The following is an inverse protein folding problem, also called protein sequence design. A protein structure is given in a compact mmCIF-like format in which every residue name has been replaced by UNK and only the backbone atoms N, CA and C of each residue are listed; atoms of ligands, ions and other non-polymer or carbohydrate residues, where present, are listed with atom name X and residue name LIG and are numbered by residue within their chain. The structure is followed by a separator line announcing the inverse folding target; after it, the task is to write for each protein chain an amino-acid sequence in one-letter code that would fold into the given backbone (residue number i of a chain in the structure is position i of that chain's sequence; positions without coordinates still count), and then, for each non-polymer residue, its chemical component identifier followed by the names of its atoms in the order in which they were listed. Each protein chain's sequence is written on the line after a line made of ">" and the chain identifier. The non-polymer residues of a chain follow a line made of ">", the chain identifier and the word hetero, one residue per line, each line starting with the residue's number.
data_IF_613494833448
#
_entry.id   IF_613494833448
#
_cell.length_a   1.000
_cell.length_b   1.000
_cell.length_c   1.000
_cell.angle_alpha   90.00
_cell.angle_beta   90.00
_cell.angle_gamma   90.00
#
_symmetry.space_group_name_H-M   'P 1'
#
loop_
_entity.id
_entity.type
_entity.pdbx_description
1 polymer ?
#
# COMPACT_ATOMS: atom_id res chain seq x y z
N UNK A 1 -15.83 -23.60 -12.66
CA UNK A 1 -16.97 -23.16 -11.58
C UNK A 1 -17.12 -22.28 -10.60
N UNK A 2 -16.07 -21.40 -9.79
CA UNK A 2 -16.36 -20.35 -8.83
C UNK A 2 -16.64 -19.29 -9.82
N UNK A 3 -15.81 -18.78 -10.88
CA UNK A 3 -16.18 -17.44 -11.77
C UNK A 3 -16.77 -17.20 -12.69
N UNK A 4 -17.31 -18.24 -13.46
CA UNK A 4 -18.00 -18.63 -14.54
C UNK A 4 -19.49 -18.98 -14.10
N UNK A 5 -19.25 -20.15 -13.31
CA UNK A 5 -20.37 -20.89 -12.69
C UNK A 5 -21.13 -20.11 -11.25
N UNK A 6 -20.80 -20.04 -10.38
CA UNK A 6 -20.87 -19.14 -9.02
C UNK A 6 -20.98 -17.57 -9.18
N UNK A 7 -20.49 -17.03 -9.71
CA UNK A 7 -20.10 -15.26 -10.04
C UNK A 7 -21.11 -15.18 -11.44
N UNK A 8 -20.61 -15.90 -12.20
CA UNK A 8 -21.61 -15.73 -13.41
C UNK A 8 -20.86 -15.09 -14.53
N UNK A 9 -19.17 -14.74 -14.55
CA UNK A 9 -18.56 -14.41 -15.21
C UNK A 9 -18.77 -15.16 -16.83
N UNK A 10 -19.15 -14.30 -17.76
CA UNK A 10 -19.17 -14.53 -19.05
C UNK A 10 -18.33 -13.85 -20.31
N UNK A 11 -17.78 -13.18 -19.48
CA UNK A 11 -16.58 -12.28 -20.30
C UNK A 11 -15.14 -13.29 -20.90
N UNK A 12 -14.20 -12.63 -21.34
CA UNK A 12 -12.98 -12.88 -22.10
C UNK A 12 -11.89 -12.96 -20.21
N UNK A 13 -11.82 -14.56 -20.71
CA UNK A 13 -10.62 -15.22 -19.37
C UNK A 13 -8.96 -14.46 -20.26
N UNK A 14 -7.96 -13.63 -19.90
CA UNK A 14 -6.74 -13.86 -20.03
C UNK A 14 -5.77 -14.23 -19.27
N UNK A 15 -4.77 -14.97 -19.70
CA UNK A 15 -4.03 -15.02 -18.74
C UNK A 15 -3.14 -14.20 -18.22
N UNK A 16 -2.12 -14.07 -17.36
CA UNK A 16 -1.07 -13.20 -16.98
C UNK A 16 -0.07 -14.05 -17.95
N UNK A 17 1.17 -13.23 -17.88
CA UNK A 17 2.66 -13.49 -19.20
C UNK A 17 3.33 -15.03 -18.31
N UNK A 18 3.07 -15.83 -19.01
CA UNK A 18 3.52 -17.53 -18.92
C UNK A 18 2.83 -17.81 -17.46
N UNK A 19 1.26 -17.51 -17.36
CA UNK A 19 0.66 -18.31 -16.36
C UNK A 19 -0.23 -19.39 -16.84
N UNK A 20 -0.35 -19.73 -18.33
CA UNK A 20 -0.68 -21.21 -18.62
C UNK A 20 0.53 -22.17 -18.24
N UNK A 21 0.08 -23.50 -17.49
CA UNK A 21 0.99 -24.48 -17.56
C UNK A 21 -0.03 -25.72 -18.18
N UNK A 22 -1.18 -26.00 -18.59
CA UNK A 22 -2.04 -26.46 -19.51
C UNK A 22 -2.49 -25.98 -20.49
N UNK A 23 -2.73 -26.07 -21.64
CA UNK A 23 -3.15 -25.16 -22.28
C UNK A 23 -4.70 -25.61 -23.38
N UNK A 24 -4.60 -27.31 -22.66
CA UNK A 24 -5.63 -27.98 -23.26
C UNK A 24 -6.66 -27.61 -21.77
N UNK A 25 -6.31 -27.84 -20.89
CA UNK A 25 -6.94 -27.87 -20.05
C UNK A 25 -7.25 -26.67 -19.26
N UNK A 26 -6.85 -25.53 -19.78
CA UNK A 26 -6.90 -24.09 -19.40
C UNK A 26 -8.37 -24.07 -20.27
N UNK A 27 -7.75 -24.06 -21.78
CA UNK A 27 -9.35 -23.22 -22.56
C UNK A 27 -10.75 -24.63 -22.00
N UNK A 28 -10.87 -25.73 -21.44
CA UNK A 28 -11.77 -26.72 -21.41
C UNK A 28 -12.39 -26.01 -20.23
N UNK A 29 -11.55 -25.31 -19.33
CA UNK A 29 -12.22 -24.87 -17.99
C UNK A 29 -12.42 -23.07 -18.20
N UNK A 30 -12.26 -22.67 -19.23
CA UNK A 30 -12.45 -21.27 -19.40
C UNK A 30 -11.66 -20.18 -19.99
N UNK A 31 -10.22 -20.88 -19.91
CA UNK A 31 -9.14 -19.54 -20.44
C UNK A 31 -9.59 -19.41 -21.96
N UNK A 32 -9.44 -17.71 -21.83
CA UNK A 32 -9.96 -17.76 -23.32
C UNK A 32 -8.80 -17.07 -24.28
N UNK A 33 -8.12 -16.54 -23.68
CA UNK A 33 -6.71 -15.73 -24.31
C UNK A 33 -5.51 -15.98 -23.41
N UNK A 34 -4.18 -16.65 -23.92
CA UNK A 34 -3.21 -16.73 -23.54
C UNK A 34 -1.83 -15.97 -23.71
N UNK A 35 -1.48 -14.97 -23.01
CA UNK A 35 -0.40 -13.96 -23.43
C UNK A 35 0.87 -14.63 -22.34
N UNK A 36 2.03 -14.39 -23.03
CA UNK A 36 1.96 -13.67 -24.12
C UNK A 36 1.81 -14.90 -25.28
N UNK A 37 1.97 -15.06 -26.27
CA UNK A 37 2.00 -16.25 -27.25
C UNK A 37 2.93 -17.25 -26.76
N UNK A 38 3.17 -18.38 -26.63
CA UNK A 38 4.31 -19.07 -26.73
C UNK A 38 4.85 -19.66 -27.54
N UNK A 39 4.44 -18.59 -28.67
CA UNK A 39 5.21 -19.37 -30.31
C UNK A 39 3.86 -20.77 -30.63
N UNK A 40 4.73 -21.63 -31.31
CA UNK A 40 3.62 -22.53 -32.17
C UNK A 40 3.30 -23.26 -30.85
N UNK A 41 3.93 -23.55 -29.87
CA UNK A 41 3.83 -24.68 -28.81
C UNK A 41 2.46 -24.84 -28.54
N UNK A 42 1.45 -23.87 -27.98
CA UNK A 42 0.38 -23.79 -27.35
C UNK A 42 -0.31 -24.80 -28.83
N UNK A 43 -0.56 -23.84 -29.63
CA UNK A 43 -0.92 -24.83 -30.70
C UNK A 43 -1.17 -26.04 -30.96
N UNK A 44 0.26 -26.64 -31.20
CA UNK A 44 0.59 -27.93 -31.56
C UNK A 44 -0.11 -28.79 -30.27
N UNK A 45 0.11 -27.87 -29.02
CA UNK A 45 -0.43 -28.94 -27.89
C UNK A 45 -2.13 -29.02 -27.77
N UNK A 46 -2.49 -27.88 -28.14
CA UNK A 46 -4.08 -27.82 -28.03
C UNK A 46 -4.80 -28.80 -29.71
N UNK A 47 -4.06 -28.71 -30.52
CA UNK A 47 -4.11 -29.45 -32.09
C UNK A 47 -4.26 -30.90 -31.57
N UNK A 48 -3.14 -31.39 -30.66
CA UNK A 48 -3.42 -32.89 -30.22
C UNK A 48 -4.52 -33.41 -29.24
N UNK A 49 -4.52 -32.18 -28.50
CA UNK A 49 -5.33 -32.33 -27.35
C UNK A 49 -6.84 -32.46 -28.12
N UNK A 50 -7.60 -31.89 -29.21
CA UNK A 50 -8.61 -32.75 -30.32
C UNK A 50 -8.58 -33.78 -30.55
N UNK A 51 -6.92 -34.42 -31.49
CA UNK A 51 -7.33 -35.05 -32.00
C UNK A 51 -7.02 -36.41 -31.36
N UNK A 52 -7.05 -36.11 -29.74
CA UNK A 52 -7.11 -37.53 -28.81
C UNK A 52 -8.27 -37.22 -28.28
N UNK A 53 -9.12 -36.51 -28.11
CA UNK A 53 -10.05 -36.12 -27.71
C UNK A 53 -10.16 -35.62 -26.43
N UNK A 54 -9.14 -34.97 -25.94
CA UNK A 54 -8.67 -34.27 -24.33
C UNK A 54 -9.83 -33.01 -24.38
N UNK A 55 -9.77 -32.61 -25.44
CA UNK A 55 -11.02 -31.42 -25.15
C UNK A 55 -11.26 -31.40 -27.07
N UNK A 56 -12.42 -31.04 -26.85
CA UNK A 56 -13.47 -30.99 -28.51
C UNK A 56 -13.00 -29.79 -29.09
N UNK A 57 -13.75 -29.44 -30.23
CA UNK A 57 -13.92 -28.26 -30.93
C UNK A 57 -14.94 -27.51 -30.16
N UNK A 58 -15.87 -27.83 -29.87
CA UNK A 58 -16.82 -26.78 -29.31
C UNK A 58 -16.22 -26.33 -28.00
N UNK A 59 -15.25 -26.70 -27.25
CA UNK A 59 -14.53 -26.06 -26.04
C UNK A 59 -13.79 -24.97 -26.50
N UNK A 60 -12.93 -25.07 -28.03
CA UNK A 60 -12.84 -24.20 -28.81
C UNK A 60 -13.47 -22.77 -29.13
N UNK A 61 -14.76 -23.94 -29.48
CA UNK A 61 -15.61 -22.54 -30.45
C UNK A 61 -16.48 -21.26 -28.88
N UNK A 62 -16.55 -22.24 -27.88
CA UNK A 62 -16.96 -21.13 -26.61
C UNK A 62 -15.66 -19.97 -26.03
N UNK A 63 -14.64 -20.48 -26.86
CA UNK A 63 -13.57 -19.88 -26.16
C UNK A 63 -13.58 -18.19 -26.96
N UNK A 64 -14.08 -18.87 -28.15
CA UNK A 64 -14.26 -17.76 -29.30
C UNK A 64 -15.02 -17.08 -29.37
N UNK A 65 -16.25 -17.60 -28.81
CA UNK A 65 -17.26 -16.74 -28.47
C UNK A 65 -17.34 -15.90 -27.37
N UNK A 66 -16.42 -15.90 -26.51
CA UNK A 66 -16.07 -14.79 -25.33
C UNK A 66 -15.05 -13.79 -26.30
N UNK A 67 -14.34 -14.03 -26.88
CA UNK A 67 -13.52 -13.54 -27.68
C UNK A 67 -13.62 -12.37 -28.63
N UNK A 68 -14.45 -12.74 -29.62
CA UNK A 68 -14.76 -12.37 -30.66
C UNK A 68 -15.30 -11.05 -30.02
N UNK A 69 -16.25 -10.79 -29.55
CA UNK A 69 -17.28 -10.16 -28.94
C UNK A 69 -16.07 -8.70 -28.13
N UNK A 70 -14.84 -8.85 -27.62
CA UNK A 70 -14.11 -8.23 -26.99
C UNK A 70 -13.22 -7.85 -28.15
N UNK A 71 -13.16 -8.21 -28.95
CA UNK A 71 -12.50 -8.21 -30.82
C UNK A 71 -12.89 -6.99 -31.31
N UNK A 72 -14.21 -7.30 -31.57
CA UNK A 72 -15.43 -6.22 -32.16
C UNK A 72 -15.20 -5.24 -31.52
N UNK A 73 -16.00 -5.02 -30.06
CA UNK A 73 -15.92 -3.57 -28.98
C UNK A 73 -14.70 -2.96 -29.27
N UNK A 74 -13.48 -3.56 -29.11
CA UNK A 74 -12.51 -2.68 -29.22
C UNK A 74 -12.30 -2.40 -30.47
N UNK A 75 -12.33 -3.30 -31.26
CA UNK A 75 -12.31 -2.37 -32.81
C UNK A 75 -13.44 -1.38 -32.88
N UNK A 76 -14.38 -1.39 -32.29
CA UNK A 76 -15.50 -0.13 -32.27
C UNK A 76 -14.58 1.43 -31.77
N UNK A 77 -14.10 0.77 -30.56
CA UNK A 77 -13.50 2.12 -29.97
C UNK A 77 -12.27 2.74 -31.02
N UNK A 78 -11.71 1.92 -31.60
CA UNK A 78 -10.32 2.16 -32.08
C UNK A 78 -11.07 3.03 -33.33
N UNK A 79 -12.36 2.75 -33.54
CA UNK A 79 -12.81 3.62 -34.49
C UNK A 79 -13.73 4.73 -34.46
N UNK A 80 -13.89 4.49 -33.24
CA UNK A 80 -14.41 5.97 -33.01
C UNK A 80 -12.93 7.31 -32.90
N UNK A 81 -14.03 8.68 -32.54
CA UNK A 81 -12.99 9.77 -32.73
C UNK A 81 -12.02 9.93 -31.42
N UNK A 82 -11.31 10.55 -31.43
CA UNK A 82 -10.38 10.46 -30.34
C UNK A 82 -11.08 11.11 -29.42
N UNK A 83 -10.73 10.97 -28.00
CA UNK A 83 -11.18 11.54 -27.27
C UNK A 83 -9.95 12.70 -26.16
N UNK A 84 -10.28 13.60 -26.71
CA UNK A 84 -9.24 14.20 -25.86
C UNK A 84 -9.29 14.26 -24.33
N UNK A 85 -8.58 14.03 -23.23
CA UNK A 85 -8.47 14.14 -21.82
C UNK A 85 -7.85 15.29 -21.32
N UNK A 86 -8.12 15.86 -20.08
CA UNK A 86 -7.78 17.12 -19.52
C UNK A 86 -6.13 16.27 -18.26
N UNK A 87 -5.61 16.59 -18.66
CA UNK A 87 -4.08 15.71 -18.28
C UNK A 87 -3.62 16.40 -16.85
N UNK A 88 -4.24 18.23 -16.84
CA UNK A 88 -3.97 18.80 -15.68
C UNK A 88 -5.11 18.35 -14.69
N UNK A 89 -6.35 17.68 -15.07
CA UNK A 89 -7.20 17.57 -13.84
C UNK A 89 -6.73 15.82 -13.61
N UNK A 90 -6.29 15.55 -14.38
CA UNK A 90 -5.79 13.85 -14.09
C UNK A 90 -4.47 13.88 -13.42
N UNK A 91 -3.89 14.79 -13.44
CA UNK A 91 -2.56 15.46 -12.66
C UNK A 91 -3.06 15.46 -11.19
N UNK A 92 -4.52 16.77 -10.92
CA UNK A 92 -4.44 16.94 -9.82
C UNK A 92 -5.44 15.89 -8.92
N UNK A 93 -6.03 15.14 -9.87
CA UNK A 93 -6.47 13.73 -9.16
C UNK A 93 -5.75 12.90 -8.64
N UNK A 94 -4.53 12.97 -9.25
CA UNK A 94 -3.23 11.67 -9.03
C UNK A 94 -2.94 12.43 -7.53
N UNK A 95 -2.64 13.48 -7.60
CA UNK A 95 -2.12 14.63 -6.37
C UNK A 95 -2.75 14.28 -5.17
N UNK A 96 -4.14 14.52 -5.74
CA UNK A 96 -5.07 14.47 -4.26
C UNK A 96 -5.32 12.72 -3.76
N UNK A 97 -5.27 11.60 -4.78
CA UNK A 97 -5.27 10.59 -4.40
C UNK A 97 -3.95 10.14 -3.42
N UNK A 98 -2.75 10.51 -3.70
CA UNK A 98 -1.17 10.80 -2.65
C UNK A 98 -1.63 11.34 -1.39
N UNK A 99 -1.99 12.66 -1.28
CA UNK A 99 -2.45 13.40 -0.29
C UNK A 99 -3.16 13.07 0.49
N UNK A 100 -4.54 11.96 0.43
CA UNK A 100 -4.96 11.35 1.14
C UNK A 100 -4.74 9.95 1.75
N UNK A 101 -3.47 9.01 1.01
CA UNK A 101 -2.58 7.72 1.15
C UNK A 101 -1.44 8.34 1.71
N UNK A 102 -1.01 9.66 2.14
CA UNK A 102 0.55 9.80 3.02
C UNK A 102 -0.14 9.23 4.23
N UNK A 103 0.93 8.19 5.08
CA UNK A 103 0.76 8.27 6.74
C UNK A 103 1.66 8.65 7.34
N UNK A 104 1.62 9.52 8.30
CA UNK A 104 1.97 9.93 9.15
C UNK A 104 2.81 9.14 10.01
N UNK A 105 3.52 8.62 9.99
CA UNK A 105 4.27 7.42 11.75
C UNK A 105 4.80 7.79 12.79
N UNK A 106 5.34 9.03 12.81
CA UNK A 106 6.04 9.40 13.89
C UNK A 106 6.00 11.21 13.64
N UNK A 107 5.75 11.74 14.82
CA UNK A 107 5.50 13.51 14.63
C UNK A 107 5.57 13.99 16.11
N UNK A 108 7.19 13.46 16.42
CA UNK A 108 7.64 14.14 18.06
C UNK A 108 7.97 15.75 18.50
N UNK A 109 6.93 15.99 19.48
CA UNK A 109 7.49 17.76 19.81
C UNK A 109 6.32 17.97 18.62
N UNK A 110 5.90 17.75 17.30
CA UNK A 110 4.49 18.46 16.67
C UNK A 110 5.83 19.01 15.51
N UNK A 111 6.42 18.39 14.94
CA UNK A 111 7.91 19.25 14.57
C UNK A 111 7.06 19.34 13.00
N UNK A 112 5.80 18.66 12.41
CA UNK A 112 5.23 18.87 11.49
C UNK A 112 4.24 19.28 11.58
N UNK A 113 2.92 20.33 10.94
CA UNK A 113 3.55 20.55 10.06
C UNK A 113 4.65 21.91 10.25
N UNK A 114 5.94 22.07 9.19
CA UNK A 114 6.61 23.03 8.98
C UNK A 114 6.29 24.02 8.77
N UNK A 115 6.31 25.53 9.77
CA UNK A 115 6.04 26.72 9.82
C UNK A 115 6.61 27.46 8.46
N UNK A 116 6.13 28.34 7.89
CA UNK A 116 6.35 29.18 7.03
C UNK A 116 7.54 29.94 7.32
N UNK A 117 8.92 29.96 6.36
CA UNK A 117 9.90 30.67 6.37
C UNK A 117 10.60 29.86 7.24
N UNK A 118 10.43 28.76 7.71
CA UNK A 118 11.50 27.58 8.39
C UNK A 118 12.89 27.18 7.28
N UNK A 119 13.76 27.43 7.98
CA UNK A 119 15.15 27.17 7.39
C UNK A 119 15.49 25.73 6.84
N UNK A 120 15.17 25.09 5.81
CA UNK A 120 14.77 23.68 5.47
C UNK A 120 16.47 23.23 4.66
N UNK A 121 17.21 22.42 4.99
CA UNK A 121 18.33 21.25 4.68
C UNK A 121 17.28 20.34 3.92
N UNK A 122 17.40 20.01 2.48
CA UNK A 122 16.79 18.80 1.69
C UNK A 122 17.82 17.82 1.52
N UNK A 123 17.91 16.96 1.43
CA UNK A 123 18.92 15.70 1.97
C UNK A 123 18.19 14.61 1.36
N UNK A 124 19.07 13.70 0.24
CA UNK A 124 18.56 12.59 -0.58
C UNK A 124 18.25 12.18 -1.61
N UNK A 125 18.59 11.54 -2.08
CA UNK A 125 18.31 11.32 -3.89
C UNK A 125 17.43 11.52 -4.06
N UNK A 126 16.26 10.83 -3.18
CA UNK A 126 14.98 10.75 -3.81
C UNK A 126 14.32 11.81 -3.93
N UNK A 127 15.10 12.95 -3.13
CA UNK A 127 14.28 14.33 -2.82
C UNK A 127 14.18 14.91 -4.94
N UNK A 128 15.35 14.51 -5.66
CA UNK A 128 15.28 15.43 -6.83
C UNK A 128 15.06 14.25 -7.93
N UNK A 129 15.12 13.10 -7.95
CA UNK A 129 15.13 11.72 -8.51
C UNK A 129 14.06 10.89 -8.12
N UNK A 130 12.67 11.29 -8.10
CA UNK A 130 11.56 10.81 -7.34
C UNK A 130 11.27 8.96 -7.69
N UNK A 131 10.62 8.15 -6.49
CA UNK A 131 10.84 6.80 -6.59
C UNK A 131 8.97 7.26 -6.41
N UNK A 132 8.69 6.89 -7.61
CA UNK A 132 6.95 6.57 -7.82
C UNK A 132 6.45 6.28 -7.63
N UNK A 133 6.92 5.03 -8.80
CA UNK A 133 6.40 3.79 -9.32
C UNK A 133 6.80 2.84 -9.13
N UNK A 134 6.29 1.84 -9.07
CA UNK A 134 6.85 0.19 -8.78
C UNK A 134 8.03 0.35 -10.38
N UNK A 135 9.52 -1.19 -10.20
CA UNK A 135 9.84 -1.30 -11.23
C UNK A 135 9.80 -2.97 -11.51
N UNK A 136 9.89 -2.75 -12.87
CA UNK A 136 9.50 -4.12 -14.04
C UNK A 136 8.99 -3.54 -15.15
N UNK A 137 7.30 -4.32 -15.61
CA UNK A 137 6.47 -4.27 -16.26
C UNK A 137 5.43 -3.18 -16.05
N UNK A 138 5.17 -3.09 -14.37
CA UNK A 138 4.37 -1.66 -14.00
C UNK A 138 4.59 -0.49 -14.36
N UNK A 139 6.00 -0.12 -15.20
CA UNK A 139 6.83 0.84 -15.19
C UNK A 139 5.70 1.88 -16.38
N UNK A 140 5.59 3.14 -16.33
CA UNK A 140 4.63 4.13 -17.28
C UNK A 140 5.17 5.56 -17.33
N UNK A 141 5.44 5.82 -19.05
CA UNK A 141 6.11 6.84 -18.92
C UNK A 141 5.29 7.62 -18.60
N UNK A 142 5.18 8.38 -17.74
CA UNK A 142 4.30 9.99 -16.98
C UNK A 142 4.78 11.06 -17.91
N UNK A 143 3.71 11.48 -18.47
CA UNK A 143 4.12 13.09 -19.27
C UNK A 143 4.22 14.05 -18.60
N UNK A 144 4.23 13.87 -17.04
CA UNK A 144 4.66 14.82 -16.23
C UNK A 144 5.07 14.16 -14.64
N UNK A 145 5.92 14.53 -14.35
CA UNK A 145 6.42 14.29 -12.41
C UNK A 145 6.82 15.50 -11.76
N UNK A 146 5.93 15.05 -10.75
CA UNK A 146 6.16 16.51 -9.68
C UNK A 146 7.85 15.97 -8.79
N UNK A 147 8.69 16.87 -8.75
CA UNK A 147 9.68 16.07 -7.75
C UNK A 147 9.99 17.51 -6.81
N UNK A 148 10.24 16.61 -5.44
CA UNK A 148 9.78 17.37 -4.36
C UNK A 148 11.05 18.21 -4.18
N UNK A 149 12.10 18.30 -4.26
CA UNK A 149 12.49 19.76 -4.45
C UNK A 149 12.26 20.61 -4.75
N UNK A 150 12.14 20.57 -6.01
CA UNK A 150 11.27 21.85 -6.36
C UNK A 150 9.99 22.54 -5.74
N UNK A 151 9.12 21.41 -5.28
CA UNK A 151 7.61 21.87 -4.70
C UNK A 151 8.13 22.25 -3.25
N UNK A 152 9.12 21.62 -2.67
CA UNK A 152 9.29 22.17 -1.45
C UNK A 152 10.14 23.62 -1.82
N UNK A 153 10.96 23.96 -3.05
CA UNK A 153 11.52 25.61 -3.29
C UNK A 153 10.29 26.48 -3.61
N UNK A 154 9.47 26.15 -4.07
CA UNK A 154 8.00 26.93 -4.52
C UNK A 154 7.34 27.29 -3.53
N UNK A 155 7.34 26.17 -2.41
CA UNK A 155 6.44 26.37 -1.07
C UNK A 155 6.87 27.68 -0.06
N UNK A 156 6.47 28.02 1.10
CA UNK A 156 6.61 28.96 1.67
C UNK A 156 7.88 28.84 2.58
N UNK A 157 8.43 27.73 2.77
CA UNK A 157 9.76 27.02 3.11
C UNK A 157 10.68 27.32 2.99
N UNK A 158 11.90 28.35 3.77
CA UNK A 158 13.40 28.78 3.53
C UNK A 158 14.36 27.54 3.14
N UNK A 159 14.39 26.66 1.79
CA UNK A 159 14.90 25.92 1.07
C UNK A 159 16.41 26.40 1.41
N UNK A 160 17.46 26.09 2.36
CA UNK A 160 18.67 26.86 2.19
C UNK A 160 19.70 26.32 1.52
N UNK A 161 19.34 24.30 1.26
CA UNK A 161 20.01 23.55 0.12
C UNK A 161 19.79 22.59 0.11
N UNK A 162 20.41 21.99 -1.19
CA UNK A 162 19.77 20.19 -1.50
C UNK A 162 21.61 19.66 -1.55
N UNK A 163 21.22 18.23 -0.70
CA UNK A 163 22.51 17.45 -1.01
C UNK A 163 21.87 16.17 -1.06
N UNK A 164 22.85 15.42 -2.36
CA UNK A 164 22.23 13.76 -2.45
C UNK A 164 22.89 13.13 -1.41
N UNK A 165 23.67 13.02 -0.32
CA UNK A 165 23.60 12.53 0.73
C UNK A 165 24.16 11.26 0.61
N UNK A 166 23.48 10.07 -0.28
CA UNK A 166 24.68 8.84 -0.19
C UNK A 166 23.99 8.54 -1.69
N UNK A 167 24.71 7.20 -2.17
CA UNK A 167 24.56 6.75 -3.01
C UNK A 167 23.47 6.34 -3.42
N UNK A 168 22.54 5.98 -4.44
CA UNK A 168 21.05 5.26 -4.51
C UNK A 168 20.94 3.97 -4.44
N UNK A 169 22.28 3.16 -4.92
CA UNK A 169 22.18 1.84 -4.82
C UNK A 169 23.20 0.83 -3.57
N UNK A 170 23.10 1.81 -2.66
CA UNK A 170 23.69 1.48 -1.35
C UNK A 170 25.36 1.47 -1.46
N UNK A 171 26.14 2.05 -2.48
CA UNK A 171 27.58 2.38 -2.39
C UNK A 171 27.60 3.03 -0.92
N UNK A 172 28.89 3.15 -0.53
CA UNK A 172 29.08 4.03 0.68
C UNK A 172 30.39 4.86 -0.46
N UNK A 173 29.70 6.19 0.05
CA UNK A 173 30.67 7.53 -0.24
C UNK A 173 30.69 8.81 1.25
N UNK A 174 31.58 8.37 1.36
CA UNK A 174 31.90 9.20 2.10
C UNK A 174 31.96 10.97 2.41
N UNK A 175 31.96 11.38 0.93
CA UNK A 175 32.01 13.13 0.54
C UNK A 175 30.70 13.28 0.63
N UNK A 176 29.78 12.91 0.07
CA UNK A 176 28.25 13.04 -0.16
C UNK A 176 27.78 13.02 1.31
N UNK A 177 28.07 11.85 2.34
CA UNK A 177 27.73 11.75 3.83
C UNK A 177 28.43 12.88 4.58
N UNK A 178 29.78 13.65 4.23
CA UNK A 178 30.11 14.85 4.53
C UNK A 178 29.48 15.93 4.13
N UNK A 179 29.42 16.42 2.91
CA UNK A 179 28.68 17.50 2.27
C UNK A 179 27.05 17.46 3.14
N UNK A 180 26.86 16.36 3.05
CA UNK A 180 24.99 16.64 3.97
C UNK A 180 25.12 16.95 5.14
N UNK A 181 26.19 16.53 5.93
CA UNK A 181 26.49 16.90 7.46
C UNK A 181 26.41 18.48 7.90
N UNK A 182 27.83 19.11 6.53
CA UNK A 182 27.95 20.06 6.56
C UNK A 182 26.71 21.13 6.39
N UNK A 183 25.62 20.61 5.15
CA UNK A 183 24.27 21.20 4.95
C UNK A 183 22.95 21.68 6.29
N UNK A 184 23.27 20.71 7.10
CA UNK A 184 22.42 19.91 8.06
C UNK A 184 22.65 21.04 9.52
N UNK A 185 23.78 20.94 9.75
CA UNK A 185 24.43 22.52 10.62
C UNK A 185 23.78 23.57 10.45
N UNK A 186 23.44 24.34 9.15
CA UNK A 186 23.01 25.15 8.87
C UNK A 186 21.62 25.06 8.97
N UNK A 187 20.71 24.54 9.07
CA UNK A 187 19.13 24.75 8.72
C UNK A 187 18.40 24.17 10.02
N UNK A 188 17.29 24.96 10.31
CA UNK A 188 16.40 24.55 11.69
C UNK A 188 15.87 23.01 11.37
N UNK A 189 15.52 22.34 10.30
CA UNK A 189 14.90 21.16 10.18
C UNK A 189 15.68 20.71 9.21
N UNK A 190 15.73 19.31 9.22
CA UNK A 190 16.64 18.52 8.03
C UNK A 190 15.13 17.66 7.19
N UNK A 191 14.91 17.76 6.01
CA UNK A 191 14.04 17.21 5.33
C UNK A 191 15.01 16.03 4.66
N UNK A 192 14.74 14.60 5.27
CA UNK A 192 15.80 13.56 4.64
C UNK A 192 14.71 12.10 3.83
N UNK A 193 15.34 12.33 2.83
CA UNK A 193 14.22 11.56 2.19
C UNK A 193 14.83 10.34 1.53
N UNK A 194 14.63 9.33 2.42
CA UNK A 194 15.05 7.71 2.44
C UNK A 194 14.04 6.81 1.51
N UNK A 195 14.59 5.78 1.18
CA UNK A 195 13.87 4.68 0.79
C UNK A 195 14.56 3.20 -0.05
N UNK A 196 13.34 2.63 -0.51
CA UNK A 196 14.01 1.74 -1.64
C UNK A 196 14.29 2.03 -3.24
N UNK A 197 15.41 1.48 -3.76
CA UNK A 197 15.83 1.65 -4.79
C UNK A 197 14.84 0.97 -5.81
N UNK A 198 14.89 1.26 -7.26
CA UNK A 198 13.87 0.07 -7.89
C UNK A 198 15.03 -1.49 -8.35
N UNK A 199 15.82 -1.32 -7.42
CA UNK A 199 16.65 -2.69 -8.24
C UNK A 199 16.05 -3.70 -6.59
N UNK A 200 15.96 -3.08 -5.17
CA UNK A 200 15.54 -3.49 -4.09
C UNK A 200 14.27 -3.82 -4.39
N UNK A 201 13.29 -3.23 -5.05
CA UNK A 201 11.80 -3.62 -5.26
C UNK A 201 11.22 -3.18 -6.78
N UNK A 202 11.96 -4.34 -7.40
CA UNK A 202 11.47 -4.93 -9.01
C UNK A 202 10.36 -6.10 -8.77
N UNK A 203 10.03 -5.74 -9.80
CA UNK A 203 9.57 -7.48 -10.17
C UNK A 203 10.21 -8.42 -10.38
N UNK A 204 9.51 -9.39 -10.48
CA UNK A 204 10.90 -10.72 -10.47
C UNK A 204 12.10 -11.04 -9.72
N UNK A 205 11.88 -10.23 -8.79
CA UNK A 205 13.07 -10.21 -7.83
C UNK A 205 12.49 -9.96 -6.23
N UNK A 206 13.14 -11.21 -5.47
CA UNK A 206 12.84 -11.01 -4.09
C UNK A 206 13.64 -10.51 -2.96
N UNK A 207 12.58 -10.02 -2.13
CA UNK A 207 13.70 -8.80 -1.12
C UNK A 207 13.98 -10.24 0.16
N UNK A 208 15.36 -10.52 0.37
CA UNK A 208 16.14 -11.12 1.44
C UNK A 208 15.76 -10.40 2.40
N UNK A 209 15.41 -9.49 3.00
CA UNK A 209 15.18 -8.37 4.32
C UNK A 209 14.59 -7.21 3.82
N UNK A 210 13.83 -6.81 5.38
CA UNK A 210 12.87 -5.64 4.83
C UNK A 210 14.05 -4.30 5.31
N UNK A 211 15.39 -4.27 4.73
CA UNK A 211 16.17 -3.38 5.62
C UNK A 211 16.49 -2.16 4.05
N UNK A 212 16.57 -0.87 4.70
CA UNK A 212 17.10 -0.11 3.88
C UNK A 212 18.47 -0.22 3.92
N UNK A 213 19.32 0.24 2.56
CA UNK A 213 20.67 0.33 2.20
C UNK A 213 21.59 1.26 3.38
N UNK A 214 22.13 0.08 3.92
CA UNK A 214 23.14 0.62 4.96
C UNK A 214 23.73 2.30 4.95
N UNK A 215 24.28 2.82 3.51
CA UNK A 215 24.64 4.21 3.27
C UNK A 215 23.86 5.22 4.24
N UNK A 216 22.36 4.70 3.37
CA UNK A 216 20.89 6.03 3.97
C UNK A 216 20.96 5.47 5.34
N UNK A 217 21.16 4.41 6.37
CA UNK A 217 21.03 4.71 7.82
C UNK A 217 22.16 4.93 8.41
N UNK A 218 23.70 5.11 7.77
CA UNK A 218 24.66 5.98 8.32
C UNK A 218 24.78 7.14 7.79
N UNK A 219 23.62 7.41 6.95
CA UNK A 219 23.46 9.09 6.99
C UNK A 219 22.47 9.55 7.70
N UNK A 220 21.82 8.97 8.04
CA UNK A 220 20.98 9.44 9.09
C UNK A 220 20.96 9.68 10.49
N UNK A 221 21.74 9.04 10.71
CA UNK A 221 22.86 8.85 12.21
C UNK A 221 23.65 9.43 12.10
N UNK A 222 24.87 9.76 11.16
CA UNK A 222 25.50 11.03 11.33
C UNK A 222 25.06 12.60 10.68
N UNK A 223 23.64 12.52 10.21
CA UNK A 223 22.94 13.89 10.34
C UNK A 223 22.50 14.02 11.61
N UNK A 224 21.69 13.21 12.31
CA UNK A 224 21.64 13.41 13.55
C UNK A 224 22.16 13.37 14.54
N UNK A 225 23.27 13.60 14.91
CA UNK A 225 24.72 13.92 15.22
C UNK A 225 24.92 15.25 15.12
N UNK A 226 24.55 15.76 13.99
CA UNK A 226 24.77 17.60 14.00
C UNK A 226 23.51 18.16 14.29
N UNK A 227 22.58 17.86 13.56
CA UNK A 227 20.91 18.28 14.04
C UNK A 227 19.88 17.32 14.31
N UNK A 228 19.21 17.18 15.70
CA UNK A 228 18.32 16.50 15.99
C UNK A 228 16.91 16.44 15.09
N UNK A 229 16.63 17.81 14.66
CA UNK A 229 15.39 17.91 14.23
C UNK A 229 15.12 17.64 12.53
N UNK A 230 15.13 16.03 12.46
CA UNK A 230 15.05 15.15 11.49
C UNK A 230 13.99 15.09 10.91
N UNK A 231 13.05 15.23 9.96
CA UNK A 231 11.81 14.46 9.10
C UNK A 231 12.09 13.21 8.28
N UNK A 232 12.17 12.52 8.48
CA UNK A 232 12.28 11.62 7.11
C UNK A 232 11.13 11.75 6.82
N UNK A 233 10.93 11.53 5.08
CA UNK A 233 9.97 10.83 3.80
C UNK A 233 10.61 9.56 3.34
N UNK A 234 9.89 8.74 3.51
CA UNK A 234 9.97 7.75 3.46
C UNK A 234 9.64 6.55 1.87
N UNK A 235 10.28 6.26 1.17
CA UNK A 235 9.49 5.87 -0.22
C UNK A 235 9.87 4.57 -0.65
N UNK A 236 8.78 3.76 -0.24
CA UNK A 236 8.98 2.57 -0.26
C UNK A 236 7.50 1.57 -0.86
N UNK A 237 7.70 0.99 -1.62
CA UNK A 237 6.65 0.13 -2.15
C UNK A 237 6.02 -0.98 -1.04
N UNK A 238 6.78 -1.17 -0.44
CA UNK A 238 6.70 -2.56 1.22
C UNK A 238 7.24 -1.91 2.48
N UNK A 239 6.77 -2.51 3.11
CA UNK A 239 7.61 -2.24 4.64
C UNK A 239 9.14 -2.67 4.65
N UNK A 240 9.42 -1.13 5.41
CA UNK A 240 11.00 -1.71 5.67
C UNK A 240 11.11 -1.81 7.06
N UNK A 241 12.22 -2.13 7.78
CA UNK A 241 12.42 -2.43 9.21
C UNK A 241 13.16 -0.83 9.59
N UNK A 242 12.51 -0.65 10.59
CA UNK A 242 12.56 0.89 11.02
C UNK A 242 13.60 0.87 12.64
N UNK A 243 14.82 -0.07 12.44
CA UNK A 243 15.61 0.21 13.97
C UNK A 243 16.07 1.73 14.29
N UNK A 244 16.17 2.15 13.46
CA UNK A 244 16.51 3.82 13.11
C UNK A 244 15.82 4.95 13.71
N UNK A 245 14.74 4.55 13.70
CA UNK A 245 13.76 5.32 14.21
C UNK A 245 13.71 5.97 15.53
N UNK A 246 14.51 5.86 16.15
CA UNK A 246 14.86 7.24 17.26
C UNK A 246 15.81 7.79 16.87
N UNK A 247 16.32 7.97 15.63
CA UNK A 247 17.30 8.90 14.69
C UNK A 247 16.51 10.09 13.98
N UNK A 248 14.82 10.24 14.03
CA UNK A 248 14.06 11.54 13.62
C UNK A 248 13.45 11.66 14.53
N UNK A 249 12.78 12.90 14.21
CA UNK A 249 11.33 13.54 15.25
C UNK A 249 10.16 13.20 14.59
N UNK A 250 9.82 13.25 13.32
CA UNK A 250 8.90 12.94 12.27
C UNK A 250 9.02 11.97 11.19
N UNK A 251 8.54 10.80 11.03
CA UNK A 251 8.83 10.03 9.87
C UNK A 251 7.26 10.07 9.03
N UNK A 252 7.11 10.49 7.41
CA UNK A 252 6.28 10.67 6.94
C UNK A 252 6.14 9.57 5.36
N UNK A 253 5.91 8.38 5.74
CA UNK A 253 5.44 7.51 4.59
C UNK A 253 5.02 7.91 3.57
N UNK A 254 5.17 7.95 2.29
CA UNK A 254 4.93 8.31 1.05
C UNK A 254 4.50 7.21 0.27
N UNK A 255 4.78 5.73 0.69
CA UNK A 255 4.80 5.19 -0.38
C UNK A 255 5.45 4.65 -1.70
N UNK A 256 4.83 4.88 -3.16
CA UNK A 256 5.46 4.94 -4.27
C UNK A 256 3.57 5.78 -5.15
N UNK A 257 3.78 7.15 -4.94
CA UNK A 257 2.84 8.22 -4.56
C UNK A 257 2.35 8.58 -6.14
N UNK A 258 3.08 7.94 -6.89
CA UNK A 258 2.65 8.09 -8.43
C UNK A 258 3.18 9.61 -8.85
N UNK A 259 3.39 10.12 -10.20
CA UNK A 259 3.35 11.36 -10.95
C UNK A 259 3.12 12.62 -9.80
N UNK A 260 2.14 12.77 -9.31
CA UNK A 260 2.11 13.89 -8.21
C UNK A 260 2.27 13.84 -6.64
N UNK A 261 2.98 12.52 -6.26
CA UNK A 261 2.96 11.89 -4.97
C UNK A 261 3.94 13.04 -4.24
N UNK A 262 4.66 13.71 -5.09
CA UNK A 262 5.91 14.70 -4.08
C UNK A 262 5.43 15.91 -4.15
N UNK A 263 4.26 16.21 -4.65
CA UNK A 263 3.82 17.62 -4.63
C UNK A 263 2.78 17.06 -3.32
N UNK A 264 2.11 16.46 -3.57
CA UNK A 264 1.58 15.65 -2.01
C UNK A 264 2.35 15.72 -1.03
N UNK A 265 3.31 14.75 -0.36
CA UNK A 265 4.79 15.27 0.11
C UNK A 265 4.70 16.65 0.71
N UNK A 266 5.16 17.90 -0.39
CA UNK A 266 5.10 19.27 0.35
C UNK A 266 3.91 19.41 0.41
N UNK A 267 2.72 19.35 0.45
CA UNK A 267 1.72 19.91 0.77
C UNK A 267 1.67 19.42 2.45
N UNK A 268 1.61 18.18 2.92
CA UNK A 268 1.72 17.21 3.87
C UNK A 268 2.64 18.18 4.80
N UNK A 269 4.21 18.40 4.31
CA UNK A 269 5.19 18.62 5.33
C UNK A 269 5.09 20.19 5.37
N UNK A 270 3.99 20.84 4.35
CA UNK A 270 3.75 22.62 4.98
C UNK A 270 2.17 22.85 5.54
N UNK A 271 1.27 21.52 6.13
CA UNK A 271 0.63 21.68 6.64
C UNK A 271 -0.88 22.13 5.87
N UNK A 272 -0.76 22.54 4.66
CA UNK A 272 -1.74 22.89 3.26
C UNK A 272 -2.57 21.69 3.03
N UNK A 273 -2.05 20.01 3.53
CA UNK A 273 -2.78 18.96 3.50
C UNK A 273 -2.46 18.32 5.08
N UNK A 274 -3.60 17.59 5.86
CA UNK A 274 -3.18 17.07 7.07
C UNK A 274 -3.54 15.23 6.91
N UNK A 275 -2.15 14.86 6.72
CA UNK A 275 -2.10 13.54 6.48
C UNK A 275 -3.43 12.75 7.36
N UNK A 276 -4.03 11.14 6.61
CA UNK A 276 -5.06 10.79 6.85
C UNK A 276 -5.01 9.45 6.43
N UNK A 277 -3.89 9.10 5.75
CA UNK A 277 -3.71 7.51 5.44
C UNK A 277 -3.65 6.59 6.81
N UNK A 278 -3.96 5.38 6.55
CA UNK A 278 -3.58 4.53 7.68
C UNK A 278 -2.63 3.44 6.59
N UNK A 279 -1.57 2.60 7.24
CA UNK A 279 -0.91 1.62 7.27
C UNK A 279 -1.98 0.15 6.62
N UNK A 280 -1.56 0.16 5.50
CA UNK A 280 -2.36 -0.98 4.70
C UNK A 280 -2.00 -2.44 4.77
N UNK A 281 -0.86 -2.53 6.07
CA UNK A 281 -0.03 -3.83 6.34
C UNK A 281 0.32 -3.90 7.84
N UNK A 282 0.66 -4.99 8.56
CA UNK A 282 1.55 -4.53 9.58
C UNK A 282 3.11 -4.15 9.75
N UNK A 283 3.38 -3.47 10.34
CA UNK A 283 5.49 -3.50 10.12
C UNK A 283 5.46 -4.29 11.47
N UNK A 284 6.44 -5.56 11.34
CA UNK A 284 7.16 -5.79 11.91
C UNK A 284 8.23 -5.46 12.89
N UNK A 285 8.76 -5.65 13.68
CA UNK A 285 10.62 -4.72 14.45
C UNK A 285 11.34 -6.15 13.55
N UNK A 286 11.56 -6.74 13.32
CA UNK A 286 12.19 -7.18 11.84
C UNK A 286 11.99 -8.67 11.30
N UNK A 287 12.63 -8.53 9.65
CA UNK A 287 12.00 -9.86 8.65
C UNK A 287 11.76 -11.17 10.12
N UNK A 288 12.88 -11.39 10.13
CA UNK A 288 12.23 -13.02 11.32
C UNK A 288 11.12 -12.98 11.84
N UNK A 289 10.47 -11.95 11.84
CA UNK A 289 9.25 -12.03 12.82
C UNK A 289 7.99 -12.40 12.05
N UNK A 290 8.17 -12.20 10.59
CA UNK A 290 7.31 -12.47 9.32
C UNK A 290 6.82 -13.58 9.01
N UNK A 291 5.85 -14.23 9.59
CA UNK A 291 5.19 -15.90 9.70
C UNK A 291 5.77 -16.84 8.24
N UNK A 292 6.04 -16.08 7.12
CA UNK A 292 6.40 -16.78 5.86
C UNK A 292 8.33 -16.85 5.71
N UNK A 293 8.45 -15.63 6.32
CA UNK A 293 9.90 -15.44 6.55
C UNK A 293 11.25 -16.74 6.12
N UNK A 294 10.74 -17.83 6.96
CA UNK A 294 11.69 -19.10 6.82
C UNK A 294 11.42 -19.46 5.26
N UNK A 295 10.54 -19.27 4.40
CA UNK A 295 10.11 -20.66 4.10
C UNK A 295 9.81 -19.56 2.67
N UNK A 296 9.88 -18.56 2.90
CA UNK A 296 10.19 -16.92 1.20
C UNK A 296 11.41 -17.22 0.64
N UNK A 297 11.31 -16.78 -0.18
CA UNK A 297 12.13 -17.16 -1.73
C UNK A 297 13.52 -18.06 -1.69
N UNK A 298 12.59 -19.21 -0.86
CA UNK A 298 13.65 -20.79 -0.79
C UNK A 298 13.87 -21.39 -2.13
N UNK A 299 13.59 -20.74 -3.61
CA UNK A 299 14.18 -21.44 -4.50
C UNK A 299 13.70 -23.29 -4.21
N UNK A 300 12.70 -23.54 -3.56
CA UNK A 300 12.40 -24.79 -3.52
C UNK A 300 11.52 -25.42 -4.87
N UNK A 301 10.82 -25.82 -5.30
CA UNK A 301 9.71 -26.45 -6.40
C UNK A 301 8.61 -26.16 -6.17
N UNK A 302 8.36 -26.67 -4.51
CA UNK A 302 7.01 -26.31 -3.76
C UNK A 302 6.67 -25.50 -2.81
N UNK A 303 5.81 -24.21 -3.21
CA UNK A 303 5.89 -23.79 -1.98
C UNK A 303 4.48 -23.92 -1.08
N UNK A 304 4.53 -24.19 0.05
CA UNK A 304 3.61 -24.03 1.15
C UNK A 304 2.51 -22.94 1.36
N UNK A 305 1.56 -22.64 1.30
CA UNK A 305 0.79 -21.44 2.57
C UNK A 305 0.29 -21.99 3.30
N UNK A 306 1.47 -22.19 4.44
CA UNK A 306 1.20 -22.68 6.31
C UNK A 306 0.55 -21.62 7.05
N UNK A 307 0.31 -20.04 6.54
CA UNK A 307 0.13 -19.08 7.33
C UNK A 307 -1.50 -19.47 7.51
N UNK A 308 -1.82 -19.62 5.97
CA UNK A 308 -3.67 -19.89 5.79
C UNK A 308 -3.76 -18.42 5.79
N UNK A 309 -5.18 -18.47 7.35
CA UNK A 309 -5.93 -16.98 7.44
C UNK A 309 -4.99 -16.03 8.12
N UNK A 310 -3.62 -16.59 9.09
CA UNK A 310 -2.98 -16.08 9.74
C UNK A 310 -1.87 -14.94 8.99
N UNK A 311 -2.22 -14.09 8.14
CA UNK A 311 -1.65 -13.08 7.53
C UNK A 311 -1.35 -11.56 8.27
N UNK A 312 -0.43 -10.91 7.99
CA UNK A 312 -0.19 -9.67 8.36
C UNK A 312 -0.61 -9.41 9.94
N UNK A 313 -1.53 -8.43 10.01
CA UNK A 313 -2.23 -8.08 11.38
C UNK A 313 -2.92 -9.32 12.26
N UNK A 314 -3.63 -10.18 11.41
CA UNK A 314 -4.31 -10.91 11.63
C UNK A 314 -3.43 -12.33 12.56
N UNK A 315 -2.51 -12.62 12.38
CA UNK A 315 -0.91 -13.38 12.56
C UNK A 315 -0.49 -12.58 13.63
N UNK A 316 -0.02 -11.08 13.80
CA UNK A 316 0.88 -10.45 14.52
C UNK A 316 -0.40 -10.23 16.08
N UNK A 317 -1.20 -10.12 16.04
CA UNK A 317 -2.59 -9.69 16.80
C UNK A 317 -2.36 -11.46 17.48
N UNK A 318 -3.16 -12.38 16.93
CA UNK A 318 -3.75 -13.32 17.68
C UNK A 318 -2.49 -14.30 18.18
N UNK A 319 -0.95 -13.85 17.33
CA UNK A 319 0.06 -14.39 18.65
C UNK A 319 0.67 -13.43 19.35
N UNK A 320 0.19 -12.20 19.68
CA UNK A 320 0.73 -11.18 20.32
C UNK A 320 2.49 -10.35 20.31
N UNK A 321 2.61 -10.86 18.70
CA UNK A 321 3.68 -10.43 18.48
C UNK A 321 4.07 -8.98 18.72
N UNK A 322 5.08 -8.63 19.34
CA UNK A 322 5.08 -6.95 18.95
C UNK A 322 5.40 -6.60 17.67
N UNK A 323 4.87 -5.54 17.26
CA UNK A 323 4.90 -4.72 15.87
C UNK A 323 6.09 -3.69 16.25
N UNK A 324 6.10 -2.75 15.35
CA UNK A 324 6.95 -1.25 15.03
C UNK A 324 6.04 -0.72 14.84
N UNK A 325 4.75 -0.75 14.15
CA UNK A 325 3.15 0.07 13.11
C UNK A 325 2.22 -0.90 12.90
N UNK A 326 1.28 -1.26 13.68
CA UNK A 326 0.30 -2.32 14.03
C UNK A 326 -0.54 -1.56 12.06
N UNK A 327 -0.90 -2.96 11.35
CA UNK A 327 -2.29 -2.39 10.44
C UNK A 327 -3.25 -1.41 10.66
N UNK A 328 -3.62 -0.21 10.33
CA UNK A 328 -4.58 0.47 10.52
C UNK A 328 -3.86 1.85 11.31
N UNK A 329 -2.57 1.90 11.44
CA UNK A 329 -1.90 2.89 11.94
C UNK A 329 -1.38 4.12 10.98
N UNK A 330 -1.68 5.51 11.67
CA UNK A 330 -1.47 6.80 11.09
C UNK A 330 -1.73 8.09 11.98
N UNK A 331 -0.90 8.65 12.11
CA UNK A 331 -0.99 10.05 12.58
C UNK A 331 -1.82 10.71 12.44
N UNK A 332 -2.32 12.23 13.03
CA UNK A 332 -3.42 12.88 12.18
C UNK A 332 -2.06 14.64 12.95
N UNK A 333 -2.24 15.55 12.16
CA UNK A 333 -1.89 17.34 12.95
C UNK A 333 -2.94 17.26 14.16
N UNK A 334 -4.26 16.63 13.99
CA UNK A 334 -4.70 17.35 14.77
C UNK A 334 -5.53 15.70 15.62
N UNK A 335 -6.73 15.88 16.43
CA UNK A 335 -7.19 14.72 17.71
C UNK A 335 -8.42 14.41 17.11
N UNK A 336 -8.99 12.78 17.55
CA UNK A 336 -10.36 12.75 17.56
C UNK A 336 -10.46 11.75 18.43
N UNK A 337 -12.05 12.09 19.10
CA UNK A 337 -12.58 11.51 19.78
C UNK A 337 -13.71 10.64 19.95
N UNK A 338 -14.12 9.27 19.67
CA UNK A 338 -15.72 8.79 19.88
C UNK A 338 -16.60 9.11 21.15
N UNK A 339 -17.68 8.74 20.68
CA UNK A 339 -18.52 9.03 22.00
C UNK A 339 -19.89 8.41 21.27
N UNK A 340 -21.12 8.20 22.42
CA UNK A 340 -22.49 7.57 22.04
C UNK A 340 -22.20 6.17 21.02
N UNK A 341 -21.43 5.28 21.57
CA UNK A 341 -21.61 4.03 20.47
C UNK A 341 -22.58 3.18 20.61
N UNK A 342 -23.52 3.14 19.62
CA UNK A 342 -24.31 1.89 19.79
C UNK A 342 -23.77 1.24 18.94
N UNK A 343 -24.16 -0.12 19.04
CA UNK A 343 -24.10 -1.49 18.45
C UNK A 343 -24.69 -2.92 18.19
N UNK A 344 -25.26 -3.10 17.28
CA UNK A 344 -26.22 -4.43 17.27
C UNK A 344 -25.65 -5.19 15.96
N UNK A 345 -26.31 -6.42 15.39
CA UNK A 345 -25.62 -6.92 14.34
C UNK A 345 -25.92 -6.93 13.48
N UNK A 346 -26.27 -5.50 13.10
CA UNK A 346 -26.26 -4.76 11.78
C UNK A 346 -25.30 -3.63 11.40
N UNK A 347 -25.02 -3.62 12.43
CA UNK A 347 -23.72 -2.85 12.63
C UNK A 347 -23.32 -1.86 13.88
N UNK A 348 -22.79 -0.51 13.72
CA UNK A 348 -22.22 0.48 14.73
C UNK A 348 -22.49 1.79 14.34
N UNK A 349 -22.74 2.94 14.95
CA UNK A 349 -22.79 4.22 15.10
C UNK A 349 -22.70 4.79 16.32
N UNK A 350 -21.51 5.71 16.37
CA UNK A 350 -20.53 6.42 16.74
C UNK A 350 -20.38 8.40 16.54
N UNK A 351 -20.62 9.04 17.54
CA UNK A 351 -20.37 10.38 17.04
C UNK A 351 -18.88 10.39 16.97
N UNK A 352 -18.27 11.06 15.94
CA UNK A 352 -16.55 11.58 15.82
C UNK A 352 -16.33 12.66 15.95
N UNK A 353 -15.75 13.36 16.75
CA UNK A 353 -15.47 14.82 17.16
C UNK A 353 -13.93 15.06 16.83
N UNK A 354 -13.84 16.00 16.11
CA UNK A 354 -12.34 16.62 15.86
C UNK A 354 -11.90 17.71 17.19
N UNK A 355 -11.40 17.07 18.41
CA UNK A 355 -10.48 17.69 19.55
C UNK A 355 -9.69 18.65 18.88
N UNK A 356 -9.08 18.49 17.94
CA UNK A 356 -7.59 19.70 18.05
C UNK A 356 -8.15 20.83 17.21
N UNK A 357 -7.17 21.47 16.77
CA UNK A 357 -6.77 23.00 16.85
C UNK A 357 -7.33 23.18 14.86
N UNK A 358 -6.73 21.58 14.03
CA UNK A 358 -7.27 21.84 12.60
C UNK A 358 -7.98 20.72 11.93
N UNK A 359 -8.50 21.38 10.78
CA UNK A 359 -9.13 20.23 10.20
C UNK A 359 -8.41 18.87 9.94
N UNK A 360 -9.20 17.97 9.79
CA UNK A 360 -8.39 16.05 9.75
C UNK A 360 -9.75 15.37 9.25
N UNK A 361 -9.15 14.34 8.62
CA UNK A 361 -9.78 13.02 8.08
C UNK A 361 -9.31 11.86 9.38
N UNK A 362 -10.53 11.13 10.16
CA UNK A 362 -10.35 10.09 10.34
C UNK A 362 -10.74 8.78 9.80
N UNK A 363 -10.06 7.64 9.52
CA UNK A 363 -10.49 6.92 9.56
C UNK A 363 -11.08 5.58 10.36
N UNK A 364 -12.46 5.75 10.70
CA UNK A 364 -12.71 5.05 11.57
C UNK A 364 -13.14 3.35 11.22
N UNK A 365 -12.37 2.24 12.56
CA UNK A 365 -11.99 0.81 11.75
C UNK A 365 -12.76 0.08 12.59
N UNK A 366 -14.02 -0.43 12.55
CA UNK A 366 -14.64 -1.76 12.76
C UNK A 366 -13.60 -3.09 12.75
N UNK A 367 -13.61 -3.79 13.62
CA UNK A 367 -13.54 -4.82 14.31
C UNK A 367 -14.09 -5.86 14.76
N UNK A 368 -14.29 -6.85 14.44
CA UNK A 368 -15.19 -8.28 14.61
C UNK A 368 -13.86 -9.15 15.51
N UNK A 369 -14.56 -9.20 16.64
CA UNK A 369 -13.45 -10.83 17.56
C UNK A 369 -15.18 -11.76 18.02
N UNK A 370 -14.77 -12.98 17.86
CA UNK A 370 -15.57 -14.07 18.46
C UNK A 370 -14.98 -14.57 19.74
N UNK A 371 -15.38 -14.14 20.47
CA UNK A 371 -15.23 -14.79 21.92
C UNK A 371 -15.57 -16.53 22.64
N UNK A 372 -14.45 -17.02 22.84
CA UNK A 372 -14.64 -18.06 23.60
C UNK A 372 -15.15 -19.32 22.23
N UNK A 373 -14.17 -18.80 20.97
CA UNK A 373 -14.45 -19.76 19.74
C UNK A 373 -14.73 -20.95 19.36
N UNK A 374 -15.05 -21.57 19.62
CA UNK A 374 -14.78 -23.38 19.30
C UNK A 374 -13.44 -23.75 18.02
N UNK A 375 -13.95 -22.88 17.05
CA UNK A 375 -12.74 -22.63 16.01
C UNK A 375 -11.22 -22.07 15.93
N UNK A 376 -10.38 -22.13 15.47
CA UNK A 376 -9.11 -21.61 15.36
C UNK A 376 -9.36 -20.01 14.56
N UNK A 377 -9.38 -18.93 15.15
CA UNK A 377 -10.10 -18.02 14.42
C UNK A 377 -8.97 -16.95 15.01
N UNK A 378 -8.63 -15.93 13.92
CA UNK A 378 -7.72 -14.62 14.43
C UNK A 378 -8.41 -13.93 15.33
N UNK A 379 -7.71 -13.05 16.37
CA UNK A 379 -8.13 -12.66 17.17
C UNK A 379 -9.18 -11.39 16.94
N UNK A 380 -9.20 -10.86 15.82
CA UNK A 380 -10.12 -9.72 15.37
C UNK A 380 -9.77 -9.53 14.09
N UNK A 381 -11.10 -9.22 13.32
CA UNK A 381 -10.96 -8.84 11.88
C UNK A 381 -11.58 -7.85 11.62
N UNK A 382 -11.26 -7.01 10.82
CA UNK A 382 -11.44 -5.38 9.87
C UNK A 382 -12.80 -6.14 9.08
N UNK A 383 -14.30 -5.27 9.30
CA UNK A 383 -15.27 -5.71 8.78
C UNK A 383 -15.95 -4.47 7.76
N UNK A 384 -15.66 -3.20 8.54
CA UNK A 384 -15.96 -2.51 7.89
C UNK A 384 -15.07 -1.18 8.08
N UNK A 385 -15.31 0.34 7.34
CA UNK A 385 -14.50 1.20 7.79
C UNK A 385 -15.25 2.42 7.19
N UNK A 386 -15.01 3.48 8.17
CA UNK A 386 -15.87 4.94 7.72
C UNK A 386 -14.80 6.02 7.52
N UNK A 387 -14.91 6.95 6.52
CA UNK A 387 -13.82 8.15 6.31
C UNK A 387 -15.04 9.38 7.09
N UNK A 388 -14.32 10.05 7.52
CA UNK A 388 -14.82 11.70 8.16
C UNK A 388 -14.00 12.93 8.64
N UNK A 389 -14.41 13.70 7.60
CA UNK A 389 -13.49 14.98 7.43
C UNK A 389 -13.91 15.87 8.34
N UNK A 390 -13.82 16.61 9.34
CA UNK A 390 -14.11 17.64 10.32
C UNK A 390 -13.36 18.77 10.64
N UNK A 391 -14.12 19.85 10.41
CA UNK A 391 -13.03 20.88 10.77
C UNK A 391 -12.87 20.95 12.79
N UNK A 392 -12.11 22.19 13.16
CA UNK A 392 -11.91 21.94 14.30
C UNK A 392 -13.09 22.33 15.43
N UNK A 393 -13.28 21.08 16.30
CA UNK A 393 -14.47 21.42 16.99
C UNK A 393 -15.76 20.68 16.72
N UNK A 394 -15.42 20.67 15.20
CA UNK A 394 -16.32 19.74 14.49
C UNK A 394 -16.79 18.54 14.79
N UNK A 395 -18.54 17.65 15.24
CA UNK A 395 -18.68 16.67 15.21
C UNK A 395 -19.74 15.99 14.15
N UNK A 396 -19.43 14.58 14.11
CA UNK A 396 -20.36 13.91 12.83
C UNK A 396 -21.04 12.69 13.41
N UNK A 397 -22.32 12.21 13.54
CA UNK A 397 -22.38 11.05 13.75
C UNK A 397 -22.21 10.23 12.55
N UNK A 398 -21.88 8.91 12.59
CA UNK A 398 -21.28 7.86 11.26
C UNK A 398 -21.84 6.46 11.57
N UNK A 399 -22.05 6.12 10.69
CA UNK A 399 -22.60 4.47 10.77
C UNK A 399 -21.72 3.40 9.78
N UNK A 400 -21.35 2.37 10.55
CA UNK A 400 -21.20 1.80 9.28
C UNK A 400 -21.34 -0.04 9.16
N UNK A 401 -22.21 -0.22 8.78
CA UNK A 401 -23.36 -0.98 8.31
C UNK A 401 -22.49 -2.79 8.44
N UNK A 402 -22.55 -3.56 8.96
CA UNK A 402 -22.41 -5.01 8.50
C UNK A 402 -23.71 -5.96 7.79
N UNK A 403 -23.37 -6.76 7.38
CA UNK A 403 -23.76 -7.90 6.62
C UNK A 403 -23.64 -8.88 7.53
N UNK A 404 -24.63 -10.20 7.03
CA UNK A 404 -24.08 -11.44 7.90
C UNK A 404 -23.18 -12.10 7.29
N UNK A 405 -22.34 -12.01 6.55
CA UNK A 405 -20.90 -12.42 5.58
C UNK A 405 -19.81 -11.44 6.88
N UNK A 406 -20.01 -10.48 7.57
CA UNK A 406 -18.87 -9.85 8.36
C UNK A 406 -19.03 -11.35 9.91
N UNK A 407 -19.88 -12.04 10.09
CA UNK A 407 -19.79 -12.89 11.25
C UNK A 407 -19.19 -14.61 10.82
N UNK A 408 -19.60 -14.53 8.98
CA UNK A 408 -19.24 -16.12 8.81
C UNK A 408 -17.61 -16.49 8.78
N UNK A 409 -17.63 -17.53 8.83
CA UNK A 409 -16.74 -18.20 8.48
C UNK A 409 -16.69 -19.58 7.21
N UNK A 410 -15.58 -19.85 6.74
CA UNK A 410 -15.79 -21.19 6.14
C UNK A 410 -15.48 -22.70 6.49
N UNK A 411 -16.96 -22.94 6.88
CA UNK A 411 -16.61 -25.00 6.83
C UNK A 411 -16.17 -25.72 6.39
N UNK A 412 -15.17 -25.93 5.81
CA UNK A 412 -14.16 -26.68 5.58
C UNK A 412 -14.95 -28.18 5.51
N UNK A 413 -15.40 -29.01 6.45
CA UNK A 413 -15.86 -30.02 6.23
C UNK A 413 -17.58 -30.14 6.11
N UNK A 414 -17.97 -29.18 6.39
CA UNK A 414 -19.66 -28.79 5.36
C UNK A 414 -19.81 -28.15 4.28
N UNK A 415 -18.29 -27.73 3.64
CA UNK A 415 -17.92 -27.17 2.28
C UNK A 415 -18.90 -25.92 2.05
N UNK A 416 -19.50 -25.31 3.08
CA UNK A 416 -20.13 -23.72 2.95
C UNK A 416 -20.15 -23.27 3.82
N UNK A 417 -20.45 -21.68 3.94
CA UNK A 417 -20.51 -20.31 5.07
C UNK A 417 -21.26 -20.46 6.22
N UNK A 418 -20.85 -20.58 7.45
CA UNK A 418 -21.71 -20.74 8.19
C UNK A 418 -21.00 -19.89 9.64
N UNK A 419 -22.17 -19.39 10.13
CA UNK A 419 -22.07 -18.15 11.17
C UNK A 419 -21.51 -19.46 13.38
N UNK A 420 -20.83 -19.25 13.70
CA UNK A 420 -20.48 -19.91 14.34
C UNK A 420 -21.64 -19.14 15.55
N UNK A 421 -22.01 -19.70 16.01
CA UNK A 421 -23.28 -19.16 17.52
C UNK A 421 -22.73 -18.52 18.49
N UNK A 422 -22.77 -17.51 19.35
CA UNK A 422 -23.02 -16.83 20.50
C UNK A 422 -22.06 -15.44 20.94
N UNK A 423 -21.40 -15.55 21.49
CA UNK A 423 -21.22 -13.73 21.89
C UNK A 423 -19.83 -13.42 20.94
N UNK A 424 -20.02 -12.22 19.88
CA UNK A 424 -19.17 -11.31 19.54
C UNK A 424 -18.64 -10.16 19.94
N UNK A 425 -17.51 -9.80 20.10
CA UNK A 425 -16.98 -8.01 20.30
C UNK A 425 -16.93 -7.07 19.01
N UNK A 426 -17.35 -6.11 19.09
CA UNK A 426 -17.57 -5.13 18.04
C UNK A 426 -16.71 -3.94 18.42
N UNK A 427 -15.06 -3.99 17.81
CA UNK A 427 -14.12 -3.28 18.39
C UNK A 427 -14.27 -2.32 17.66
N UNK A 428 -14.27 -0.83 17.91
CA UNK A 428 -13.77 0.24 17.15
C UNK A 428 -13.10 1.07 16.97
N UNK A 429 -11.57 1.43 16.25
CA UNK A 429 -10.52 1.82 16.64
C UNK A 429 -10.19 3.29 15.94
N UNK A 430 -9.49 4.46 16.08
CA UNK A 430 -8.94 5.27 15.40
C UNK A 430 -7.56 4.28 15.13
N UNK A 431 -6.51 4.46 16.42
CA UNK A 431 -4.91 3.85 15.90
C UNK A 431 -5.11 2.73 16.89
N UNK A 432 -4.79 1.69 16.59
CA UNK A 432 -4.79 0.31 17.26
C UNK A 432 -3.82 0.87 18.50
N UNK A 433 -4.34 1.18 19.43
CA UNK A 433 -3.81 1.33 21.03
C UNK A 433 -3.70 -0.65 20.98
N UNK A 434 -2.77 -1.43 21.14
CA UNK A 434 -2.85 -2.52 21.87
C UNK A 434 -3.13 -2.35 23.44
#
# INVERSE_FOLDING_TARGET
>A
EILRGEWGFDGAVITDWGGSNDHALGVKNGSTLEMPAPGGDSVRELLAAVESGKISESDIDARLSELLPLVFDTKAALDAAPREFDAAAHHALARRAAEESLVLLKNEGSLLPLAAGSKVAVIGDFAKNPRYQGAGSSMVNSTQVDVLLDKLIDSELNVIGYQQGFDRHGKPDAALQKSACELATQADTVILCMGLDEIAESEGLDRSNLRLAQNQVDLLQAVAAVNPKIVVVLYSGSVVETPWLDNCQALLYAALGGQAGAGAVADALTGKVNPCGKLAETWPLAYADVPSAADFATRRKTVEYREGLYIGYRYFTTAEKAVRFPFGYGMSYTTFAYSDLVADEHGVSLTVTNTGSVAGTEIVQLYIAKKNSELFRPAKELKGFARVTLGPGEKQRITIMLDDKAFRFWNVKANRWEIEGGEYELLVLSLIHI
#
